data_IF_410699705857
#
_entry.id   IF_410699705857
#
_cell.length_a   1.000
_cell.length_b   1.000
_cell.length_c   1.000
_cell.angle_alpha   90.00
_cell.angle_beta   90.00
_cell.angle_gamma   90.00
#
_symmetry.space_group_name_H-M   'P 1'
#
loop_
_entity.id
_entity.type
_entity.pdbx_description
1 polymer ?
#
# COMPACT_ATOMS: atom_id res chain seq x y z
N UNK A 1 7.61 -14.95 -61.35
CA UNK A 1 7.55 -14.85 -59.81
C UNK A 1 6.43 -14.38 -59.71
N UNK A 2 5.38 -15.38 -59.67
CA UNK A 2 4.07 -14.98 -58.89
C UNK A 2 4.01 -14.95 -57.37
N UNK A 3 3.86 -14.20 -56.85
CA UNK A 3 3.44 -14.29 -55.61
C UNK A 3 2.03 -14.90 -55.16
N UNK A 4 2.02 -15.87 -54.65
CA UNK A 4 1.36 -16.52 -54.38
C UNK A 4 0.24 -15.58 -52.89
N UNK A 5 -0.37 -15.13 -53.65
CA UNK A 5 -2.10 -14.60 -52.79
C UNK A 5 -2.50 -15.31 -51.91
N UNK A 6 -1.93 -15.42 -50.76
CA UNK A 6 -2.38 -15.89 -49.32
C UNK A 6 -3.69 -15.91 -48.83
N UNK A 7 -4.43 -15.88 -49.88
CA UNK A 7 -5.72 -15.53 -49.97
C UNK A 7 -7.08 -15.70 -48.45
N UNK A 8 -6.13 -16.62 -47.72
CA UNK A 8 -6.62 -16.35 -46.47
C UNK A 8 -5.61 -15.70 -45.52
N UNK A 9 -5.06 -15.25 -45.42
CA UNK A 9 -3.49 -14.65 -44.18
C UNK A 9 -4.20 -13.57 -43.77
N UNK A 10 -4.71 -13.42 -42.17
CA UNK A 10 -4.76 -12.83 -41.23
C UNK A 10 -3.65 -12.24 -40.53
N UNK A 11 -3.04 -10.78 -40.49
CA UNK A 11 -2.18 -10.50 -39.47
C UNK A 11 -2.99 -9.66 -38.31
N UNK A 12 -2.15 -10.06 -36.90
CA UNK A 12 -2.74 -9.37 -36.12
C UNK A 12 -2.01 -8.32 -35.58
N UNK A 13 -2.41 -7.42 -35.19
CA UNK A 13 -1.08 -5.54 -34.58
C UNK A 13 -2.01 -5.86 -33.23
N UNK A 14 -0.51 -5.22 -32.70
CA UNK A 14 -1.09 -4.45 -31.20
C UNK A 14 -0.11 -3.29 -30.63
N UNK A 15 -0.68 -2.30 -31.02
CA UNK A 15 -0.27 -0.75 -31.14
C UNK A 15 0.26 -0.51 -32.12
N UNK A 16 -0.29 -0.78 -33.21
CA UNK A 16 0.16 -0.68 -35.11
C UNK A 16 1.71 -1.85 -34.78
N UNK A 17 2.18 -2.46 -34.18
CA UNK A 17 2.84 -3.64 -34.19
C UNK A 17 2.46 -5.05 -34.97
N UNK A 18 3.15 -5.66 -35.63
CA UNK A 18 3.11 -7.13 -35.98
C UNK A 18 3.25 -8.34 -34.89
N UNK A 19 2.10 -8.80 -34.59
CA UNK A 19 2.43 -9.83 -33.14
C UNK A 19 2.08 -11.08 -33.47
N UNK A 20 1.67 -11.42 -34.42
CA UNK A 20 1.24 -12.76 -35.63
C UNK A 20 0.38 -13.04 -36.51
N UNK A 21 0.47 -13.91 -37.08
CA UNK A 21 -0.46 -14.13 -38.15
C UNK A 21 -0.92 -15.31 -38.30
N UNK A 22 -1.95 -15.93 -39.12
CA UNK A 22 -2.88 -16.88 -38.82
C UNK A 22 -4.16 -17.10 -40.49
N UNK A 23 -3.96 -18.31 -41.32
CA UNK A 23 -4.72 -18.81 -41.58
C UNK A 23 -6.00 -18.77 -41.76
N UNK A 24 -5.98 -19.47 -40.05
CA UNK A 24 -7.27 -19.67 -39.41
C UNK A 24 -8.03 -18.50 -39.15
N UNK A 25 -7.26 -17.46 -39.24
CA UNK A 25 -8.14 -15.85 -38.84
C UNK A 25 -8.01 -16.15 -37.09
N UNK A 26 -7.34 -16.81 -36.16
CA UNK A 26 -7.34 -16.87 -34.93
C UNK A 26 -5.87 -16.31 -33.90
N UNK A 27 -6.11 -15.91 -33.51
CA UNK A 27 -4.35 -15.66 -32.97
C UNK A 27 -4.98 -15.65 -31.20
N UNK A 28 -3.38 -16.48 -30.71
CA UNK A 28 -4.15 -16.94 -29.23
C UNK A 28 -2.24 -16.69 -28.31
N UNK A 29 -2.70 -16.19 -27.20
CA UNK A 29 -1.48 -15.38 -26.47
C UNK A 29 -1.30 -16.49 -25.49
N UNK A 30 -0.59 -17.13 -25.35
CA UNK A 30 -0.58 -18.33 -24.19
C UNK A 30 -0.24 -17.96 -22.93
N UNK A 31 0.44 -17.17 -22.91
CA UNK A 31 1.04 -16.36 -21.29
C UNK A 31 0.99 -15.12 -21.40
N UNK A 32 -0.02 -14.41 -21.15
CA UNK A 32 -0.64 -13.07 -20.64
C UNK A 32 0.06 -12.46 -19.66
N UNK A 33 0.58 -11.04 -20.02
CA UNK A 33 1.61 -10.14 -19.46
C UNK A 33 0.94 -8.80 -19.20
N UNK A 34 1.28 -7.96 -18.27
CA UNK A 34 1.01 -6.64 -18.39
C UNK A 34 1.48 -5.67 -20.14
N UNK A 35 2.41 -6.48 -20.70
CA UNK A 35 2.64 -6.14 -21.69
C UNK A 35 1.94 -6.14 -23.01
N UNK A 36 1.01 -7.50 -22.62
CA UNK A 36 0.32 -7.65 -23.61
C UNK A 36 -0.99 -6.82 -23.61
N UNK A 37 -1.16 -5.91 -23.15
CA UNK A 37 -2.49 -4.66 -23.32
C UNK A 37 -1.71 -3.70 -24.14
N UNK A 38 -2.73 -3.47 -24.72
CA UNK A 38 -3.34 -2.46 -25.76
C UNK A 38 -4.33 -2.40 -26.99
N UNK A 39 -3.78 -1.52 -27.85
CA UNK A 39 -4.71 -1.64 -29.21
C UNK A 39 -4.65 -2.74 -30.06
N UNK A 40 -5.96 -3.84 -30.03
CA UNK A 40 -5.59 -4.94 -31.41
C UNK A 40 -6.36 -4.50 -32.24
N UNK A 41 -5.83 -4.72 -33.50
CA UNK A 41 -6.33 -5.33 -34.71
C UNK A 41 -6.18 -6.21 -35.79
N UNK A 42 -6.66 -6.77 -36.62
CA UNK A 42 -5.88 -7.72 -37.70
C UNK A 42 -6.81 -7.13 -39.12
N UNK A 43 -5.63 -7.59 -39.45
CA UNK A 43 -6.00 -7.14 -41.43
C UNK A 43 -5.97 -8.43 -42.34
N UNK A 44 -7.12 -8.63 -42.95
CA UNK A 44 -7.22 -10.06 -43.84
C UNK A 44 -7.12 -9.85 -45.00
N UNK A 45 -6.49 -10.81 -45.51
CA UNK A 45 -6.14 -10.21 -46.96
C UNK A 45 -7.49 -10.35 -47.76
N UNK A 46 -7.73 -9.80 -47.96
CA UNK A 46 -8.71 -9.52 -49.60
C UNK A 46 -10.27 -8.82 -48.22
N UNK A 47 -10.06 -9.04 -47.29
CA UNK A 47 -11.11 -8.54 -46.48
C UNK A 47 -10.79 -6.96 -45.91
N UNK A 48 -9.65 -6.74 -45.93
CA UNK A 48 -9.20 -5.44 -45.07
C UNK A 48 -8.61 -5.37 -43.19
N UNK A 49 -8.78 -4.42 -42.89
CA UNK A 49 -8.62 -4.52 -41.30
C UNK A 49 -9.49 -3.74 -40.86
N UNK A 50 -9.78 -4.84 -39.72
CA UNK A 50 -10.93 -4.99 -38.71
C UNK A 50 -10.58 -3.05 -37.53
N UNK A 51 -11.82 -2.80 -37.01
CA UNK A 51 -11.97 -2.08 -36.45
C UNK A 51 -11.15 -2.07 -35.06
N UNK A 52 -10.12 -1.34 -34.23
CA UNK A 52 -9.34 -1.55 -33.48
C UNK A 52 -9.55 -1.42 -31.75
N UNK A 53 -9.68 -2.23 -31.32
CA UNK A 53 -10.46 -2.35 -29.35
C UNK A 53 -9.43 -2.70 -28.92
N UNK A 54 -9.33 -1.45 -27.96
CA UNK A 54 -8.49 -1.92 -25.91
C UNK A 54 -8.74 -3.23 -25.26
N UNK A 55 -7.85 -3.72 -25.51
CA UNK A 55 -7.43 -5.01 -24.93
C UNK A 55 -6.48 -4.76 -23.41
N UNK A 56 -7.28 -4.58 -22.22
CA UNK A 56 -6.66 -4.31 -20.70
C UNK A 56 -6.58 -5.76 -20.12
N UNK A 57 -5.16 -6.02 -19.22
CA UNK A 57 -4.47 -6.70 -18.76
C UNK A 57 -4.72 -6.65 -17.54
N UNK A 58 -5.46 -7.37 -16.16
CA UNK A 58 -5.74 -7.11 -15.26
C UNK A 58 -4.89 -7.84 -14.45
N UNK A 59 -3.75 -8.13 -13.96
CA UNK A 59 -2.87 -8.76 -13.04
C UNK A 59 -3.94 -8.76 -11.61
N UNK A 60 -4.05 -10.09 -11.42
CA UNK A 60 -3.98 -10.89 -10.17
C UNK A 60 -3.38 -10.26 -9.42
N UNK A 61 -3.87 -8.92 -8.41
CA UNK A 61 -2.60 -8.19 -6.97
C UNK A 61 -2.53 -9.31 -6.45
N UNK A 62 -0.83 -10.03 -6.19
CA UNK A 62 -0.60 -10.86 -5.13
C UNK A 62 -1.16 -10.26 -3.71
N UNK A 63 -1.96 -10.52 -3.53
CA UNK A 63 -2.75 -10.57 -2.21
C UNK A 63 -1.82 -10.64 -1.46
N UNK A 64 -0.61 -9.74 -1.17
CA UNK A 64 0.55 -9.37 0.13
C UNK A 64 -0.34 -9.82 1.32
N UNK A 65 -0.23 -10.78 1.71
CA UNK A 65 -0.73 -11.19 3.11
C UNK A 65 0.72 -9.75 3.91
N UNK A 66 0.67 -9.16 3.71
CA UNK A 66 0.75 -7.62 4.57
C UNK A 66 -0.30 -6.83 5.29
N UNK A 67 -1.83 -7.55 5.15
CA UNK A 67 -3.03 -7.32 5.83
C UNK A 67 -2.71 -7.69 7.29
N UNK A 68 -2.56 -9.06 7.84
CA UNK A 68 -2.21 -9.67 8.89
C UNK A 68 -1.27 -9.17 9.81
N UNK A 69 -0.21 -8.73 9.15
CA UNK A 69 0.95 -8.17 10.02
C UNK A 69 0.76 -6.19 10.54
N UNK A 70 0.28 -5.73 9.40
CA UNK A 70 0.01 -4.54 9.79
C UNK A 70 -0.89 -4.48 10.83
N UNK A 71 -2.14 -4.82 11.03
CA UNK A 71 -2.82 -5.18 11.64
C UNK A 71 -2.79 -5.85 13.02
N UNK A 72 -1.75 -6.28 13.29
CA UNK A 72 -1.56 -7.06 14.43
C UNK A 72 -0.16 -6.25 15.59
N UNK A 73 0.82 -5.18 14.61
CA UNK A 73 2.04 -4.74 15.00
C UNK A 73 1.25 -3.10 15.30
N UNK A 74 0.39 -2.90 14.67
CA UNK A 74 0.23 -1.17 15.06
C UNK A 74 -0.65 -1.56 16.58
N UNK A 75 -1.56 -1.87 16.84
CA UNK A 75 -1.81 -2.03 18.10
C UNK A 75 -0.79 -2.54 19.44
N UNK A 76 -0.04 -3.58 18.87
CA UNK A 76 1.33 -3.84 19.75
C UNK A 76 2.22 -2.62 20.24
N UNK A 77 2.36 -1.47 19.18
CA UNK A 77 3.08 -0.52 19.22
C UNK A 77 2.29 0.41 20.06
N UNK A 78 0.85 0.73 20.00
CA UNK A 78 0.24 1.20 20.09
C UNK A 78 0.32 1.04 21.67
N UNK A 79 0.00 -0.46 22.47
CA UNK A 79 -0.12 -0.25 23.58
C UNK A 79 1.29 -0.24 24.35
N UNK A 80 2.63 -0.47 23.74
CA UNK A 80 3.57 -0.21 24.21
C UNK A 80 3.48 0.52 24.57
N UNK A 81 4.07 1.78 23.76
CA UNK A 81 3.78 3.31 23.82
C UNK A 81 2.45 3.59 25.08
N UNK A 82 1.74 3.20 24.73
CA UNK A 82 0.87 3.29 26.31
C UNK A 82 1.29 3.09 27.18
N UNK A 83 1.53 1.94 27.75
CA UNK A 83 2.47 1.45 28.93
C UNK A 83 3.30 2.48 29.19
N UNK A 84 4.82 2.54 28.05
CA UNK A 84 5.69 3.58 28.63
C UNK A 84 4.73 4.93 28.79
N UNK A 85 4.15 5.71 28.40
CA UNK A 85 3.57 6.72 29.12
C UNK A 85 2.69 6.96 30.51
N UNK A 86 1.89 5.76 30.37
CA UNK A 86 1.40 5.53 32.00
C UNK A 86 2.18 5.26 33.26
N UNK A 87 3.79 4.74 32.61
CA UNK A 87 5.01 4.43 33.43
C UNK A 87 5.47 6.15 33.65
N UNK A 88 5.77 6.76 32.65
CA UNK A 88 6.38 7.81 32.98
C UNK A 88 4.93 9.26 33.92
N UNK A 89 3.98 8.79 33.82
CA UNK A 89 2.83 9.67 34.66
C UNK A 89 3.23 8.82 35.87
N UNK A 90 2.88 7.91 36.13
CA UNK A 90 2.84 7.41 37.63
C UNK A 90 4.49 7.96 38.23
N UNK A 91 5.64 7.73 37.38
CA UNK A 91 6.95 8.28 38.02
C UNK A 91 6.49 9.92 38.28
N UNK A 92 5.96 10.81 37.56
CA UNK A 92 6.12 12.54 37.62
C UNK A 92 5.01 12.79 38.75
N UNK A 93 3.72 11.76 38.66
CA UNK A 93 2.88 12.02 39.80
C UNK A 93 3.71 11.64 41.28
N UNK A 94 4.44 10.63 41.19
CA UNK A 94 4.85 9.73 42.68
C UNK A 94 5.92 10.87 42.89
N UNK A 95 6.84 11.28 41.60
CA UNK A 95 7.94 12.84 42.08
C UNK A 95 6.76 14.29 42.36
N UNK A 96 5.99 14.62 41.63
CA UNK A 96 5.51 16.02 42.36
C UNK A 96 4.20 15.80 43.52
N UNK A 97 4.29 14.06 43.83
CA UNK A 97 3.45 13.98 44.98
C UNK A 97 4.64 14.00 46.49
N UNK A 98 5.99 13.48 45.96
CA UNK A 98 7.14 13.78 46.89
C UNK A 98 7.54 14.98 47.27
N UNK A 99 7.27 16.08 45.63
CA UNK A 99 7.89 17.59 45.89
C UNK A 99 6.81 18.47 46.75
N UNK A 100 5.53 17.98 46.65
CA UNK A 100 4.41 18.94 47.71
C UNK A 100 4.71 18.01 49.55
N UNK A 101 4.95 17.35 49.12
CA UNK A 101 5.20 16.79 50.73
C UNK A 101 6.50 17.70 51.57
N UNK A 102 7.46 18.02 50.58
CA UNK A 102 8.63 18.47 51.27
C UNK A 102 7.66 20.15 50.86
N UNK A 103 7.05 20.55 50.32
CA UNK A 103 6.59 21.95 50.25
C UNK A 103 5.92 22.37 51.55
N UNK A 104 5.18 20.99 51.96
CA UNK A 104 4.06 21.55 52.69
C UNK A 104 4.59 21.26 54.40
N UNK A 105 5.80 20.73 54.27
CA UNK A 105 6.31 20.23 55.58
C UNK A 105 7.56 21.52 55.78
N UNK A 106 7.89 22.14 54.97
CA UNK A 106 8.62 23.83 54.79
C UNK A 106 7.97 24.51 55.24
N UNK A 107 6.77 24.60 54.97
CA UNK A 107 5.48 26.10 55.34
C UNK A 107 5.15 25.32 57.03
N UNK A 108 4.75 24.28 57.38
CA UNK A 108 4.72 24.08 58.69
C UNK A 108 5.88 24.21 59.59
N UNK A 109 7.18 23.72 59.16
CA UNK A 109 7.74 24.47 59.46
C UNK A 109 8.22 26.14 60.01
N UNK A 110 7.97 26.58 58.93
CA UNK A 110 7.90 28.09 59.29
C UNK A 110 6.59 28.96 60.06
N UNK A 111 5.74 28.09 59.88
CA UNK A 111 4.53 28.61 60.57
C UNK A 111 4.84 27.82 62.77
N UNK A 112 5.22 26.93 62.64
CA UNK A 112 5.81 26.93 64.39
C UNK A 112 7.20 27.61 64.48
N UNK A 113 8.20 27.86 63.52
CA UNK A 113 9.02 29.12 64.19
C UNK A 113 8.55 30.55 64.52
N UNK A 114 7.70 30.69 63.49
CA UNK A 114 7.09 32.36 63.71
C UNK A 114 6.04 31.56 65.09
N UNK A 115 5.58 30.75 65.54
CA UNK A 115 4.98 30.92 66.66
C UNK A 115 5.65 30.51 67.77
N UNK A 116 7.25 30.15 68.09
CA UNK A 116 7.89 30.49 69.08
C UNK A 116 8.37 31.44 69.39
N UNK A 117 8.57 32.38 68.34
CA UNK A 117 9.78 33.80 67.74
C UNK A 117 8.82 34.95 68.69
N UNK A 118 7.23 34.72 68.80
CA UNK A 118 6.28 35.78 70.16
C UNK A 118 5.78 35.47 70.95
N UNK A 119 6.55 34.46 71.49
CA UNK A 119 6.37 34.16 73.26
C UNK A 119 7.52 34.72 73.73
#
# INVERSE_FOLDING_TARGET
IRKPLSSNLTRFYRNGVLVGDSSAGTFTIRSVSKSDEGFYKCNASGVGESAESWVAVRGRRPQTPTAPLTLILLPVVAGVLLLIALMLLCRWRNHKGVRRRERNKRRSLREMSSSVTYS
#
